data_IF_509809606967
#
_entry.id   IF_509809606967
#
_cell.length_a   1.000
_cell.length_b   1.000
_cell.length_c   1.000
_cell.angle_alpha   90.00
_cell.angle_beta   90.00
_cell.angle_gamma   90.00
#
_symmetry.space_group_name_H-M   'P 1'
#
loop_
_entity.id
_entity.type
_entity.pdbx_description
1 polymer ?
#
# COMPACT_ATOMS: atom_id res chain seq x y z
N UNK A 1 70.03 -3.83 5.18
CA UNK A 1 69.60 -2.99 5.08
C UNK A 1 68.05 -4.20 5.19
N UNK A 2 67.02 -3.75 6.10
CA UNK A 2 65.58 -4.21 6.59
C UNK A 2 64.91 -4.11 5.60
N UNK A 3 63.93 -4.63 5.06
CA UNK A 3 63.00 -4.46 4.13
C UNK A 3 61.32 -4.32 5.28
N UNK A 4 60.84 -3.02 5.18
CA UNK A 4 59.50 -2.33 5.94
C UNK A 4 58.15 -3.34 5.30
N UNK A 5 57.84 -4.23 5.97
CA UNK A 5 56.45 -4.40 5.48
C UNK A 5 55.61 -3.65 5.96
N UNK A 6 54.61 -2.78 4.78
CA UNK A 6 53.74 -2.39 5.03
C UNK A 6 51.89 -3.10 5.62
N UNK A 7 51.79 -2.82 6.57
CA UNK A 7 50.68 -3.02 6.97
C UNK A 7 49.31 -2.64 6.97
N UNK A 8 49.10 -2.32 5.73
CA UNK A 8 48.06 -1.69 5.66
C UNK A 8 46.35 -2.24 5.74
N UNK A 9 46.29 -1.79 7.39
CA UNK A 9 44.76 -2.03 7.81
C UNK A 9 43.60 -1.97 7.23
N UNK A 10 42.81 -2.84 6.20
CA UNK A 10 41.99 -2.44 6.16
C UNK A 10 41.16 -1.88 7.35
N UNK A 11 40.06 -0.89 7.86
CA UNK A 11 38.97 -0.76 8.28
C UNK A 11 38.22 -1.24 7.58
N UNK A 12 37.04 -2.62 7.87
CA UNK A 12 36.26 -2.62 7.43
C UNK A 12 34.97 -1.98 8.45
N UNK A 13 34.60 -1.09 7.70
CA UNK A 13 33.38 -0.48 9.07
C UNK A 13 32.16 -1.11 8.40
N UNK A 14 31.70 -2.48 9.04
CA UNK A 14 30.13 -3.08 9.12
C UNK A 14 29.42 -1.94 9.91
N UNK A 15 29.00 -1.65 9.00
CA UNK A 15 27.59 -0.95 9.03
C UNK A 15 26.11 -1.81 9.48
N UNK A 16 26.32 -2.42 10.88
CA UNK A 16 25.01 -2.83 11.02
C UNK A 16 24.08 -2.15 11.52
N UNK A 17 23.24 -2.68 10.74
CA UNK A 17 21.58 -1.71 10.59
C UNK A 17 21.37 -2.42 11.65
N UNK A 18 20.76 -2.38 12.88
CA UNK A 18 20.30 -2.85 13.83
C UNK A 18 18.64 -2.81 13.31
N UNK A 19 18.45 -3.56 13.14
CA UNK A 19 16.99 -4.21 12.39
C UNK A 19 16.60 -4.27 14.15
N UNK A 20 15.77 -3.53 14.88
CA UNK A 20 15.57 -3.62 16.21
C UNK A 20 14.18 -4.12 16.35
N UNK A 21 13.75 -5.63 15.98
CA UNK A 21 12.84 -6.17 16.24
C UNK A 21 12.39 -5.85 17.64
N UNK A 22 10.89 -5.21 17.85
CA UNK A 22 10.26 -5.49 18.85
C UNK A 22 10.07 -6.69 19.50
N UNK A 23 9.96 -6.39 20.92
CA UNK A 23 9.91 -7.78 21.58
C UNK A 23 9.25 -8.85 21.40
N UNK A 24 9.83 -10.23 21.18
CA UNK A 24 9.36 -11.83 20.28
C UNK A 24 7.84 -11.80 20.67
N UNK A 25 6.42 -10.99 21.17
CA UNK A 25 5.88 -10.86 21.12
C UNK A 25 4.30 -9.86 20.91
N UNK A 26 4.93 -9.07 20.25
CA UNK A 26 3.80 -8.13 19.76
C UNK A 26 3.35 -8.19 18.09
N UNK A 27 2.57 -8.97 18.43
CA UNK A 27 2.09 -9.10 17.16
C UNK A 27 0.54 -8.54 17.73
N UNK A 28 0.02 -7.83 16.46
CA UNK A 28 -1.22 -7.08 16.37
C UNK A 28 -2.25 -7.96 15.42
N UNK A 29 -3.49 -8.52 16.31
CA UNK A 29 -4.21 -9.61 15.65
C UNK A 29 -5.25 -8.78 14.66
N UNK A 30 -5.45 -8.46 13.61
CA UNK A 30 -6.20 -8.12 12.56
C UNK A 30 -7.43 -9.20 12.24
N UNK A 31 -8.22 -8.56 11.59
CA UNK A 31 -9.32 -9.85 11.02
C UNK A 31 -9.03 -10.62 10.14
N UNK A 32 -7.29 -10.43 9.24
CA UNK A 32 -7.03 -10.98 8.21
C UNK A 32 -5.67 -11.91 8.56
N UNK A 33 -5.26 -12.06 10.22
CA UNK A 33 -4.15 -12.46 10.52
C UNK A 33 -3.39 -11.58 11.78
N UNK A 34 -2.36 -12.22 12.04
CA UNK A 34 -1.12 -11.66 12.93
C UNK A 34 -0.88 -10.88 12.52
N UNK A 35 0.32 -9.96 12.45
CA UNK A 35 0.99 -8.71 11.91
C UNK A 35 2.22 -8.65 12.80
N UNK A 36 3.21 -8.59 12.68
CA UNK A 36 4.44 -8.45 13.68
C UNK A 36 5.36 -7.14 13.15
N UNK A 37 4.90 -5.89 14.32
CA UNK A 37 5.68 -4.77 13.37
C UNK A 37 7.54 -5.03 13.65
N UNK A 38 7.98 -3.65 13.02
CA UNK A 38 9.45 -3.63 13.20
C UNK A 38 9.37 -2.25 13.10
N UNK A 39 10.81 -1.65 13.82
CA UNK A 39 11.07 -0.42 13.98
C UNK A 39 12.40 -0.25 12.89
N UNK A 40 12.11 0.58 12.06
CA UNK A 40 12.57 1.30 10.87
C UNK A 40 12.25 2.92 10.56
N UNK A 41 13.61 3.77 10.70
CA UNK A 41 13.79 5.49 10.29
C UNK A 41 12.91 5.94 11.45
N UNK A 42 12.34 5.27 12.86
CA UNK A 42 11.79 5.85 13.93
C UNK A 42 10.60 5.54 13.62
N UNK A 43 9.69 4.53 13.20
CA UNK A 43 8.10 4.57 12.72
C UNK A 43 8.48 3.10 13.05
N UNK A 44 7.11 2.03 13.24
CA UNK A 44 6.84 1.11 13.02
C UNK A 44 6.21 0.84 12.12
N UNK A 45 6.99 -0.08 11.29
CA UNK A 45 6.13 -1.07 10.05
C UNK A 45 5.66 -1.78 9.98
N UNK A 46 4.30 -2.11 9.69
CA UNK A 46 3.52 -3.47 9.32
C UNK A 46 3.73 -3.41 8.00
N UNK A 47 4.28 -4.98 7.02
CA UNK A 47 4.16 -4.60 6.00
C UNK A 47 3.28 -6.06 5.60
N UNK A 48 3.11 -5.60 4.35
CA UNK A 48 2.36 -7.31 2.62
C UNK A 48 0.80 -7.70 4.29
N UNK A 49 0.39 -6.72 4.82
CA UNK A 49 -1.07 -6.93 5.26
C UNK A 49 -2.23 -7.58 4.34
N UNK A 50 -2.60 -8.54 4.10
CA UNK A 50 -3.69 -8.84 3.22
C UNK A 50 -5.23 -8.39 3.76
N UNK A 51 -5.25 -7.18 3.06
CA UNK A 51 -7.04 -6.82 3.27
C UNK A 51 -8.15 -7.81 2.05
N UNK A 52 -7.47 -8.88 1.07
CA UNK A 52 -8.63 -9.27 0.67
C UNK A 52 -8.16 -10.72 0.07
N UNK A 53 -8.96 -11.65 -0.07
CA UNK A 53 -8.27 -13.16 -0.63
C UNK A 53 -7.59 -12.67 -1.57
N UNK A 54 -6.35 -13.24 -2.39
CA UNK A 54 -5.65 -13.58 -3.67
C UNK A 54 -6.75 -13.45 -4.66
N UNK A 55 -7.11 -12.61 -5.64
CA UNK A 55 -8.26 -12.42 -6.69
C UNK A 55 -7.37 -13.44 -7.91
N UNK A 56 -7.09 -14.75 -7.93
CA UNK A 56 -6.59 -15.43 -8.76
C UNK A 56 -7.89 -16.59 -8.82
N UNK A 57 -7.38 -17.62 -10.20
CA UNK A 57 -8.15 -18.65 -10.39
C UNK A 57 -9.91 -18.15 -10.84
N UNK A 58 -10.82 -18.50 -10.32
CA UNK A 58 -12.28 -18.20 -9.89
C UNK A 58 -12.93 -17.06 -9.30
N UNK A 59 -11.43 -16.24 -8.51
CA UNK A 59 -11.58 -15.22 -7.96
C UNK A 59 -11.54 -13.82 -9.03
N UNK A 60 -10.65 -14.18 -10.58
CA UNK A 60 -9.95 -13.39 -11.33
C UNK A 60 -11.71 -12.55 -12.03
N UNK A 61 -11.23 -11.33 -12.23
CA UNK A 61 -12.26 -10.41 -12.69
C UNK A 61 -13.76 -10.60 -11.79
N UNK A 62 -13.45 -10.56 -10.23
CA UNK A 62 -14.96 -10.34 -9.34
C UNK A 62 -14.52 -9.74 -8.25
N UNK A 63 -15.21 -9.14 -8.13
CA UNK A 63 -15.15 -8.38 -6.55
C UNK A 63 -14.42 -8.69 -5.47
N UNK A 64 -13.19 -8.08 -4.55
CA UNK A 64 -12.57 -8.81 -3.63
C UNK A 64 -13.53 -9.43 -2.63
N UNK A 65 -12.84 -10.27 -1.95
CA UNK A 65 -13.27 -11.22 -0.72
C UNK A 65 -12.44 -10.95 0.67
N UNK A 66 -13.62 -11.03 1.43
CA UNK A 66 -12.94 -10.32 2.70
C UNK A 66 -12.28 -11.60 3.17
N UNK A 67 -11.15 -11.70 3.80
CA UNK A 67 -10.38 -12.53 4.67
C UNK A 67 -10.91 -12.67 6.02
N UNK A 68 -11.11 -13.46 6.60
CA UNK A 68 -11.55 -13.77 8.15
C UNK A 68 -10.94 -15.04 8.89
N UNK A 69 -9.62 -14.65 8.79
CA UNK A 69 -8.95 -15.56 9.39
C UNK A 69 -7.64 -14.78 10.55
N UNK A 70 -8.19 -14.65 11.47
CA UNK A 70 -6.94 -13.88 12.82
C UNK A 70 -5.94 -14.79 13.28
N UNK A 71 -6.57 -15.77 13.16
CA UNK A 71 -5.10 -16.66 13.82
C UNK A 71 -3.87 -16.98 12.57
N UNK A 72 -4.41 -16.71 11.53
CA UNK A 72 -2.61 -16.99 10.40
C UNK A 72 -1.28 -15.62 10.75
N UNK A 73 -0.95 -16.77 10.54
CA UNK A 73 0.82 -15.32 10.85
C UNK A 73 0.51 -14.89 9.28
N UNK A 74 0.82 -13.37 9.15
CA UNK A 74 1.21 -12.71 8.16
C UNK A 74 2.96 -12.81 8.12
N UNK A 75 3.00 -12.97 7.06
CA UNK A 75 4.62 -13.43 6.72
C UNK A 75 4.62 -12.28 5.47
N UNK A 76 6.06 -11.35 5.69
CA UNK A 76 6.12 -10.35 4.53
C UNK A 76 6.93 -11.38 3.30
N UNK A 77 6.02 -10.63 1.96
CA UNK A 77 5.94 -11.06 0.55
C UNK A 77 6.84 -10.82 0.08
N UNK A 78 8.29 -11.35 -0.92
CA UNK A 78 9.09 -10.59 -1.73
C UNK A 78 7.97 -10.19 -3.09
N UNK A 79 8.23 -9.40 -3.82
CA UNK A 79 7.04 -9.27 -5.39
C UNK A 79 6.01 -9.23 -4.98
N UNK A 80 5.12 -8.80 -4.13
CA UNK A 80 3.70 -8.87 -3.84
C UNK A 80 2.87 -7.89 -4.60
N UNK A 81 3.87 -7.04 -5.87
CA UNK A 81 2.72 -5.72 -6.37
C UNK A 81 2.18 -6.65 -7.62
N UNK A 82 1.12 -5.97 -7.71
CA UNK A 82 -0.16 -6.63 -8.45
C UNK A 82 0.69 -6.48 -10.02
N UNK A 83 0.02 -7.64 -11.00
CA UNK A 83 0.83 -7.34 -12.67
C UNK A 83 0.52 -5.75 -13.27
N UNK A 84 1.59 -5.73 -13.71
CA UNK A 84 2.73 -4.40 -14.31
C UNK A 84 3.35 -4.60 -15.49
N UNK A 85 3.66 -3.92 -16.42
CA UNK A 85 4.74 -3.35 -17.07
C UNK A 85 5.80 -2.99 -16.20
N UNK A 86 7.13 -3.43 -16.00
CA UNK A 86 7.98 -2.51 -15.19
C UNK A 86 8.17 -1.24 -15.98
N UNK A 87 8.49 -0.23 -14.68
CA UNK A 87 8.57 1.02 -14.48
C UNK A 87 9.56 1.63 -14.02
N UNK A 88 10.37 2.55 -14.00
CA UNK A 88 11.20 3.35 -13.35
C UNK A 88 10.84 4.50 -13.06
N UNK A 89 9.17 4.37 -13.50
CA UNK A 89 8.50 6.00 -13.17
C UNK A 89 7.47 5.57 -11.71
N UNK A 90 7.76 4.95 -11.25
CA UNK A 90 7.29 4.64 -9.94
C UNK A 90 6.44 3.06 -10.29
N UNK A 91 6.65 2.41 -11.13
CA UNK A 91 5.86 0.64 -11.20
C UNK A 91 7.09 0.44 -10.55
N UNK A 92 6.71 -1.25 -10.78
CA UNK A 92 7.77 -2.59 -10.94
C UNK A 92 8.82 -2.82 -10.96
N UNK A 93 9.79 -2.68 -10.02
CA UNK A 93 11.18 -2.82 -10.66
C UNK A 93 11.39 -4.44 -11.74
N UNK A 94 12.21 -4.44 -12.13
CA UNK A 94 12.68 -5.62 -13.13
C UNK A 94 12.37 -5.27 -15.16
N UNK A 95 12.97 -6.01 -15.29
CA UNK A 95 13.42 -6.33 -16.98
C UNK A 95 12.73 -7.14 -17.58
N UNK A 96 12.01 -6.88 -18.61
CA UNK A 96 11.10 -7.74 -19.36
C UNK A 96 9.23 -7.35 -19.79
N UNK A 97 8.33 -7.99 -20.03
CA UNK A 97 7.19 -7.50 -20.45
C UNK A 97 6.50 -6.93 -19.29
N UNK A 98 6.62 -8.04 -18.70
CA UNK A 98 5.42 -8.12 -17.05
C UNK A 98 6.34 -8.54 -15.82
N UNK A 99 5.94 -7.71 -14.79
CA UNK A 99 6.30 -7.99 -13.50
C UNK A 99 5.02 -7.83 -12.27
N UNK A 100 5.27 -8.60 -10.93
CA UNK A 100 4.51 -8.88 -9.90
C UNK A 100 3.22 -10.36 -10.13
N UNK A 101 2.62 -10.01 -9.60
CA UNK A 101 1.57 -11.46 -9.04
C UNK A 101 0.26 -10.79 -9.22
N UNK A 102 -0.82 -12.14 -9.47
CA UNK A 102 -2.12 -11.20 -9.36
C UNK A 102 -2.71 -11.93 -7.64
N UNK A 103 -1.64 -12.33 -6.71
CA UNK A 103 -1.65 -12.54 -5.32
C UNK A 103 -1.42 -11.05 -4.78
N UNK A 104 -1.66 -9.43 -5.18
CA UNK A 104 -1.11 -8.29 -4.56
C UNK A 104 -2.10 -7.53 -3.55
N UNK A 105 -2.97 -8.04 -3.52
CA UNK A 105 -3.81 -7.38 -2.76
C UNK A 105 -3.75 -7.22 -1.13
N UNK A 106 -2.97 -6.09 -0.57
CA UNK A 106 -1.63 -5.85 0.31
C UNK A 106 -2.03 -4.64 0.55
N UNK A 107 -1.76 -4.08 1.97
CA UNK A 107 -1.36 -2.65 2.59
C UNK A 107 -0.20 -3.16 3.73
N UNK A 108 0.23 -1.77 3.54
CA UNK A 108 1.30 -1.80 4.49
C UNK A 108 0.68 -0.14 5.64
N UNK A 109 1.48 -0.25 6.99
CA UNK A 109 0.93 0.32 7.86
C UNK A 109 2.28 0.81 8.42
N UNK A 110 2.49 2.85 8.78
CA UNK A 110 3.42 3.12 9.48
C UNK A 110 2.79 3.72 10.45
N UNK A 111 3.18 3.86 11.82
CA UNK A 111 2.84 4.02 12.95
C UNK A 111 3.89 4.47 13.80
N UNK A 112 4.01 5.87 14.64
CA UNK A 112 4.90 6.84 15.60
C UNK A 112 5.34 5.61 15.83
N UNK A 113 6.63 5.63 16.42
CA UNK A 113 7.19 4.41 17.74
C UNK A 113 6.52 4.77 18.89
N UNK A 114 6.45 6.27 19.67
CA UNK A 114 5.65 6.23 20.60
C UNK A 114 4.31 6.29 20.63
N UNK A 115 3.76 5.65 21.39
CA UNK A 115 2.05 5.20 21.44
C UNK A 115 1.41 6.46 21.74
N UNK A 116 0.84 7.32 21.24
CA UNK A 116 0.04 8.13 21.98
C UNK A 116 -1.24 7.31 22.56
N UNK A 117 -1.66 8.21 23.82
CA UNK A 117 -2.86 7.94 25.22
C UNK A 117 -3.97 8.31 23.64
N UNK A 118 -4.14 9.27 22.81
CA UNK A 118 -5.10 9.29 21.67
C UNK A 118 -5.47 8.88 20.54
N UNK A 119 -5.86 8.54 20.06
CA UNK A 119 -6.12 7.50 17.94
C UNK A 119 -5.48 8.89 17.03
N UNK A 120 -4.84 8.69 16.79
CA UNK A 120 -4.35 8.87 15.47
C UNK A 120 -5.04 9.46 14.14
N UNK A 121 -5.08 10.14 12.91
CA UNK A 121 -5.19 10.64 12.12
C UNK A 121 -4.87 9.86 11.47
N UNK A 122 -5.41 9.45 10.23
CA UNK A 122 -5.26 8.12 9.30
C UNK A 122 -5.01 8.60 8.01
N UNK A 123 -3.83 8.62 7.01
CA UNK A 123 -3.26 8.65 6.16
C UNK A 123 -3.32 7.83 4.83
N UNK A 124 -4.81 7.32 4.07
CA UNK A 124 -4.83 6.73 2.97
C UNK A 124 -4.21 7.23 2.04
N UNK A 125 -3.45 6.41 1.63
CA UNK A 125 -2.69 6.69 0.38
C UNK A 125 -2.82 5.61 -0.44
N UNK A 126 -3.55 6.19 -2.45
CA UNK A 126 -4.03 5.09 -3.39
C UNK A 126 -2.54 5.94 -4.53
N UNK A 127 -1.88 5.01 -4.84
CA UNK A 127 -0.75 5.18 -6.03
C UNK A 127 -1.26 5.33 -7.02
N UNK A 128 -0.51 6.52 -7.86
CA UNK A 128 -0.85 6.51 -9.48
C UNK A 128 -0.26 5.86 -10.46
N UNK A 129 0.38 5.97 -11.53
CA UNK A 129 0.74 5.22 -12.08
C UNK A 129 -0.70 4.58 -13.32
N UNK A 130 -1.26 5.54 -14.10
CA UNK A 130 -2.30 5.55 -15.03
C UNK A 130 -3.27 4.33 -14.83
N UNK A 131 -3.49 3.68 -13.21
CA UNK A 131 -4.25 2.45 -13.05
C UNK A 131 -3.61 1.11 -14.06
N UNK A 132 -2.14 1.40 -14.24
CA UNK A 132 -1.75 0.25 -15.21
C UNK A 132 -0.48 0.02 -14.77
N UNK A 133 0.11 0.69 -13.75
CA UNK A 133 1.35 0.45 -12.82
C UNK A 133 1.26 1.19 -11.23
N UNK A 134 2.19 0.96 -10.41
CA UNK A 134 2.65 1.46 -9.21
C UNK A 134 2.57 0.70 -7.82
N UNK A 135 3.03 1.09 -6.79
CA UNK A 135 3.53 0.35 -5.30
C UNK A 135 2.75 1.02 -4.35
N UNK A 136 2.59 0.12 -3.50
CA UNK A 136 1.91 0.85 -2.11
C UNK A 136 3.30 1.19 -1.56
N UNK A 137 4.43 1.02 -1.58
CA UNK A 137 5.71 1.21 -1.15
C UNK A 137 6.85 2.26 -1.81
N UNK A 138 5.99 2.66 -3.12
CA UNK A 138 6.43 4.02 -3.91
C UNK A 138 7.44 5.03 -3.36
N UNK A 139 6.87 5.37 -1.46
CA UNK A 139 7.06 6.55 -1.38
C UNK A 139 7.31 5.85 0.05
N UNK A 140 8.60 6.39 0.33
CA UNK A 140 8.53 6.37 2.49
C UNK A 140 8.13 7.69 3.15
N UNK A 141 6.91 7.03 3.88
CA UNK A 141 6.37 8.09 4.83
C UNK A 141 6.79 8.10 6.08
N UNK A 142 7.74 7.80 6.36
CA UNK A 142 8.73 8.12 8.05
C UNK A 142 8.42 8.78 8.40
N UNK A 143 9.19 10.31 7.53
CA UNK A 143 9.40 11.73 7.48
C UNK A 143 7.97 12.41 7.84
N UNK A 144 6.84 12.13 7.15
CA UNK A 144 5.09 12.12 7.45
C UNK A 144 4.52 12.20 8.53
N UNK A 145 4.88 10.49 8.84
CA UNK A 145 4.50 9.88 10.58
C UNK A 145 5.26 10.34 11.74
N UNK A 146 6.25 11.02 11.47
CA UNK A 146 7.54 11.18 12.51
C UNK A 146 7.12 12.65 13.12
N UNK A 147 6.57 13.37 12.08
CA UNK A 147 6.58 15.18 11.95
C UNK A 147 5.26 15.74 12.52
N UNK A 148 3.93 14.77 12.04
CA UNK A 148 2.87 15.26 12.19
C UNK A 148 1.52 14.17 12.94
N UNK A 149 2.65 13.14 13.74
CA UNK A 149 1.97 12.22 14.69
C UNK A 149 0.44 11.93 13.77
N UNK A 150 0.44 11.07 12.65
CA UNK A 150 -0.47 10.66 12.07
C UNK A 150 -0.06 8.89 11.53
N UNK A 151 -1.22 8.27 10.83
CA UNK A 151 -0.56 6.83 10.31
C UNK A 151 -0.93 7.32 8.86
N UNK A 152 0.04 5.97 8.67
CA UNK A 152 -0.08 5.93 6.94
C UNK A 152 -0.17 4.75 6.86
N UNK A 153 -1.46 5.05 5.97
CA UNK A 153 -1.47 3.23 5.04
C UNK A 153 -1.88 3.27 3.57
N UNK A 154 -0.73 2.44 3.33
CA UNK A 154 -0.42 2.63 1.82
C UNK A 154 -1.10 1.42 1.23
N UNK A 155 -1.49 1.20 -0.19
CA UNK A 155 -2.41 -0.13 -0.69
C UNK A 155 -1.55 -0.47 -2.34
N UNK A 156 -1.73 -1.82 -2.40
CA UNK A 156 -1.72 -2.23 -3.57
C UNK A 156 -3.28 -2.04 -4.29
N UNK A 157 -3.35 -2.18 -5.33
CA UNK A 157 -4.97 -2.35 -5.97
C UNK A 157 -4.85 -3.27 -7.49
N UNK A 158 -5.54 -4.10 -7.86
CA UNK A 158 -5.40 -4.73 -8.77
C UNK A 158 -5.43 -3.65 -10.43
N UNK A 159 -4.63 -3.80 -11.10
CA UNK A 159 -4.12 -2.61 -12.37
C UNK A 159 -4.53 -3.02 -13.54
N UNK A 160 -4.85 -2.35 -14.84
CA UNK A 160 -4.76 -2.62 -16.05
C UNK A 160 -6.20 -3.80 -16.66
N UNK A 161 -5.73 -4.64 -16.98
CA UNK A 161 -6.73 -5.90 -17.66
C UNK A 161 -7.55 -6.71 -16.28
N UNK A 162 -6.42 -6.64 -15.19
CA UNK A 162 -7.25 -7.45 -13.73
C UNK A 162 -8.28 -6.41 -13.39
N UNK A 163 -7.90 -5.26 -12.69
CA UNK A 163 -8.69 -4.38 -12.25
C UNK A 163 -9.59 -3.53 -12.75
N UNK A 164 -9.56 -3.49 -14.80
CA UNK A 164 -10.65 -2.70 -15.14
C UNK A 164 -10.96 -3.74 -17.02
N UNK A 165 -11.55 -4.84 -16.58
CA UNK A 165 -11.84 -5.25 -17.53
C UNK A 165 -13.22 -6.01 -17.57
N UNK A 166 -13.92 -5.95 -18.81
CA UNK A 166 -15.14 -5.87 -19.29
C UNK A 166 -15.57 -7.09 -20.25
N UNK A 167 -16.28 -8.07 -20.42
CA UNK A 167 -16.43 -8.99 -21.38
C UNK A 167 -18.09 -9.69 -21.22
N UNK A 168 -18.96 -9.90 -22.07
CA UNK A 168 -20.45 -10.78 -22.42
C UNK A 168 -19.98 -12.45 -21.38
N UNK A 169 -19.06 -12.51 -21.91
CA UNK A 169 -18.58 -14.08 -21.23
C UNK A 169 -18.27 -14.09 -20.13
N UNK A 170 -17.64 -13.42 -19.77
CA UNK A 170 -17.42 -13.13 -17.94
C UNK A 170 -18.52 -12.61 -17.15
N UNK A 171 -19.43 -11.57 -17.65
CA UNK A 171 -20.22 -11.09 -16.74
C UNK A 171 -21.25 -11.67 -17.25
N UNK A 172 -21.89 -12.56 -17.88
CA UNK A 172 -23.09 -13.01 -18.20
C UNK A 172 -23.53 -13.53 -17.13
N UNK A 173 -23.03 -14.94 -16.32
CA UNK A 173 -22.93 -15.55 -15.25
C UNK A 173 -22.96 -15.06 -13.75
N UNK A 174 -22.37 -13.66 -13.79
CA UNK A 174 -21.75 -13.04 -12.70
C UNK A 174 -23.13 -12.40 -12.53
N UNK A 175 -23.11 -11.88 -10.53
CA UNK A 175 -24.18 -11.13 -10.09
C UNK A 175 -23.44 -10.32 -9.17
N UNK A 176 -24.60 -9.18 -9.08
CA UNK A 176 -23.88 -8.12 -7.62
C UNK A 176 -23.07 -7.77 -8.17
N UNK A 177 -21.92 -7.48 -7.40
CA UNK A 177 -20.74 -6.76 -7.38
C UNK A 177 -19.67 -7.19 -8.46
N UNK A 178 -19.75 -8.50 -8.75
CA UNK A 178 -18.78 -9.62 -9.59
C UNK A 178 -19.08 -8.83 -10.96
N UNK A 179 -20.29 -8.13 -11.49
CA UNK A 179 -21.12 -8.41 -12.70
C UNK A 179 -20.17 -6.53 -12.96
N UNK A 180 -19.37 -6.15 -12.21
CA UNK A 180 -19.14 -4.80 -12.85
C UNK A 180 -17.92 -5.32 -13.44
N UNK A 181 -16.93 -4.06 -13.42
CA UNK A 181 -15.62 -4.04 -14.42
C UNK A 181 -14.91 -3.37 -13.84
N UNK A 182 -14.81 -2.78 -12.82
CA UNK A 182 -14.26 -1.80 -12.06
C UNK A 182 -13.51 -2.40 -11.02
N UNK A 183 -12.72 -3.20 -10.83
CA UNK A 183 -12.70 -4.53 -9.75
C UNK A 183 -11.35 -3.84 -8.91
N UNK A 184 -10.42 -3.01 -9.50
CA UNK A 184 -9.25 -2.24 -8.99
C UNK A 184 -9.87 -1.20 -8.11
N UNK A 185 -10.94 -0.03 -8.39
CA UNK A 185 -12.21 0.71 -7.61
C UNK A 185 -12.62 -0.19 -6.33
N UNK A 186 -12.99 -1.50 -6.81
CA UNK A 186 -13.82 -2.31 -5.46
C UNK A 186 -12.12 -2.41 -4.63
N UNK A 187 -11.32 -3.09 -5.37
CA UNK A 187 -10.30 -3.31 -3.83
C UNK A 187 -9.66 -2.57 -3.13
N UNK A 188 -9.68 -1.07 -3.74
CA UNK A 188 -9.19 0.14 -2.80
C UNK A 188 -10.83 0.09 -1.78
N UNK A 189 -12.00 0.17 -2.31
CA UNK A 189 -13.02 0.46 -1.21
C UNK A 189 -12.78 -0.70 0.20
N UNK A 190 -12.45 -2.18 -0.55
CA UNK A 190 -12.17 -3.13 0.36
C UNK A 190 -11.19 -2.56 1.36
N UNK A 191 -10.24 -2.31 0.66
CA UNK A 191 -9.36 -1.70 1.67
C UNK A 191 -9.55 -0.69 2.66
N UNK A 192 -9.97 -0.07 2.27
CA UNK A 192 -10.66 1.10 3.03
C UNK A 192 -11.66 0.54 4.13
N UNK A 193 -12.52 -0.59 3.51
CA UNK A 193 -13.19 -1.34 4.97
C UNK A 193 -12.67 -2.23 6.01
N UNK A 194 -11.37 -2.27 4.94
CA UNK A 194 -10.36 -3.06 6.26
C UNK A 194 -10.01 -2.78 7.37
N UNK A 195 -9.59 -0.83 6.97
CA UNK A 195 -8.97 -0.25 7.67
C UNK A 195 -9.89 0.20 8.60
N UNK A 196 -10.97 0.29 8.70
CA UNK A 196 -11.82 0.98 9.30
C UNK A 196 -12.29 -0.20 10.53
N UNK A 197 -12.21 -1.48 10.19
CA UNK A 197 -12.25 -2.43 10.98
C UNK A 197 -11.11 -2.69 12.26
N UNK A 198 -10.00 -2.41 11.88
CA UNK A 198 -8.40 -2.90 11.89
C UNK A 198 -7.68 -1.37 12.58
N UNK A 199 -8.14 -0.59 11.73
CA UNK A 199 -6.85 0.72 12.51
C UNK A 199 -6.75 0.93 13.64
N UNK A 200 -7.68 1.01 14.46
CA UNK A 200 -7.64 1.40 15.77
C UNK A 200 -7.23 0.25 16.71
N UNK A 201 -6.35 -1.08 16.38
CA UNK A 201 -5.71 -1.86 16.69
C UNK A 201 -4.03 -1.36 16.55
N UNK A 202 -4.01 -0.64 15.25
CA UNK A 202 -2.44 0.44 15.07
C UNK A 202 -2.59 1.82 15.92
N UNK A 203 -3.20 1.96 16.61
CA UNK A 203 -3.42 3.38 17.86
C UNK A 203 -4.18 4.39 16.25
N UNK A 204 -4.66 4.17 15.32
CA UNK A 204 -5.31 5.17 14.41
C UNK A 204 -7.10 4.84 14.66
N UNK A 205 -7.64 6.10 14.31
CA UNK A 205 -9.09 6.73 14.50
C UNK A 205 -10.20 6.64 13.22
N UNK A 206 -10.70 5.38 13.74
CA UNK A 206 -11.56 4.85 11.94
C UNK A 206 -12.57 6.36 11.80
N UNK A 207 -13.04 7.19 12.49
CA UNK A 207 -13.36 8.53 12.00
C UNK A 207 -12.76 9.23 12.01
N UNK A 208 -11.31 9.49 11.84
CA UNK A 208 -10.69 10.50 11.31
C UNK A 208 -9.26 9.72 9.84
N UNK A 209 -10.21 9.49 8.88
CA UNK A 209 -9.28 9.07 7.93
C UNK A 209 -9.69 9.82 6.33
N UNK A 210 -8.21 10.46 6.37
CA UNK A 210 -8.17 10.86 5.11
C UNK A 210 -7.74 10.19 3.92
N UNK A 211 -8.60 10.16 2.59
CA UNK A 211 -7.84 9.63 1.46
C UNK A 211 -7.16 10.56 0.81
N UNK A 212 -6.03 10.06 0.27
CA UNK A 212 -5.37 10.71 -0.50
C UNK A 212 -5.00 10.28 -1.92
N UNK A 213 -4.26 10.45 -2.81
CA UNK A 213 -3.95 10.12 -4.26
C UNK A 213 -3.26 10.84 -5.19
N UNK A 214 -2.55 10.86 -5.93
CA UNK A 214 -1.67 11.26 -7.17
C UNK A 214 -1.91 10.55 -8.41
N UNK A 215 -2.17 11.80 -9.51
CA UNK A 215 -2.15 11.23 -10.49
C UNK A 215 -3.53 10.54 -10.40
N UNK A 216 -3.26 9.17 -11.56
CA UNK A 216 -4.37 8.16 -11.10
C UNK A 216 -5.30 8.02 -9.79
N UNK A 217 -4.53 7.99 -9.24
CA UNK A 217 -4.92 7.71 -7.25
C UNK A 217 -5.08 8.88 -6.83
N UNK A 218 -5.38 9.87 -7.27
CA UNK A 218 -6.25 11.44 -7.40
C UNK A 218 -7.45 11.53 -8.19
N UNK A 219 -7.35 10.62 -9.37
CA UNK A 219 -8.93 10.40 -9.50
C UNK A 219 -9.61 8.95 -8.91
N UNK A 220 -8.73 8.19 -8.20
CA UNK A 220 -9.58 7.01 -7.74
C UNK A 220 -10.64 8.09 -6.52
N UNK A 221 -9.47 8.77 -5.67
CA UNK A 221 -9.79 9.66 -4.22
C UNK A 221 -11.47 10.53 -4.95
N UNK A 222 -11.45 10.83 -6.28
CA UNK A 222 -12.25 11.50 -7.17
C UNK A 222 -13.84 10.44 -6.69
N UNK A 223 -13.55 9.30 -7.61
CA UNK A 223 -14.06 7.89 -8.34
C UNK A 223 -14.91 7.57 -6.47
N UNK A 224 -13.73 7.46 -5.41
CA UNK A 224 -14.57 7.21 -3.95
C UNK A 224 -14.94 7.99 -3.33
N UNK A 225 -15.19 9.18 -3.62
CA UNK A 225 -16.68 10.51 -3.49
C UNK A 225 -17.85 10.09 -3.75
N UNK A 226 -17.62 10.04 -5.25
CA UNK A 226 -19.03 9.43 -5.64
C UNK A 226 -19.72 8.18 -5.32
N UNK A 227 -18.64 6.85 -5.03
CA UNK A 227 -19.20 5.83 -4.85
C UNK A 227 -20.03 5.59 -3.64
N UNK A 228 -21.18 5.43 -3.79
CA UNK A 228 -22.09 4.58 -2.66
C UNK A 228 -21.35 3.75 -1.97
N UNK A 229 -20.81 2.92 -2.27
CA UNK A 229 -19.85 1.62 -1.88
C UNK A 229 -18.78 2.22 -0.95
N UNK A 230 -18.07 3.30 -0.96
CA UNK A 230 -17.07 3.64 0.10
C UNK A 230 -18.00 5.27 0.61
N UNK A 231 -19.42 5.25 0.83
CA UNK A 231 -19.82 6.11 1.89
C UNK A 231 -19.36 5.56 3.06
N UNK A 232 -19.11 6.53 4.01
CA UNK A 232 -19.08 6.38 5.27
C UNK A 232 -17.23 5.91 5.77
N UNK A 233 -16.52 5.34 4.99
CA UNK A 233 -15.21 4.68 5.24
C UNK A 233 -14.60 6.15 5.32
N UNK A 234 -14.45 7.15 5.03
CA UNK A 234 -13.09 8.08 5.54
C UNK A 234 -14.41 9.51 5.61
N UNK A 235 -13.50 10.35 5.97
CA UNK A 235 -13.69 11.66 6.57
C UNK A 235 -13.40 12.74 5.36
N UNK A 236 -11.80 12.72 4.56
CA UNK A 236 -11.44 13.63 3.83
C UNK A 236 -10.95 13.15 2.81
N UNK A 237 -10.70 13.77 1.86
CA UNK A 237 -10.21 13.58 0.56
C UNK A 237 -9.02 14.45 0.31
N UNK A 238 -8.00 14.50 -0.31
CA UNK A 238 -7.09 15.00 -0.66
C UNK A 238 -6.94 14.32 -2.95
N UNK A 239 -6.55 14.89 -3.49
CA UNK A 239 -6.58 14.59 -5.09
C UNK A 239 -5.59 15.40 -5.50
N UNK A 240 -4.46 15.09 -6.20
CA UNK A 240 -3.69 15.91 -6.54
C UNK A 240 -3.31 15.09 -7.67
N UNK A 241 -4.29 15.95 -8.75
CA UNK A 241 -3.85 15.86 -9.98
C UNK A 241 -3.08 16.02 -10.88
N UNK A 242 -2.04 16.78 -10.72
CA UNK A 242 -0.64 17.16 -10.90
C UNK A 242 0.39 16.78 -11.33
N UNK A 243 0.40 16.04 -13.01
CA UNK A 243 1.38 15.85 -13.40
C UNK A 243 2.50 16.06 -13.65
N UNK A 244 3.95 15.66 -13.17
CA UNK A 244 4.98 16.14 -13.57
C UNK A 244 4.99 17.20 -14.49
N UNK A 245 4.96 17.14 -15.67
CA UNK A 245 4.75 17.87 -16.95
C UNK A 245 3.98 19.10 -17.07
N UNK A 246 3.37 19.50 -16.05
CA UNK A 246 2.68 20.70 -15.98
C UNK A 246 3.80 22.08 -15.13
N UNK A 247 4.47 21.24 -14.19
CA UNK A 247 5.53 22.15 -13.90
C UNK A 247 6.80 22.90 -14.49
N UNK A 248 6.43 21.55 -15.98
CA UNK A 248 8.08 22.04 -16.63
C UNK A 248 7.46 23.40 -17.78
N UNK A 249 5.91 23.77 -18.15
CA UNK A 249 5.37 24.66 -18.41
C UNK A 249 5.15 25.82 -18.12
N UNK A 250 5.27 25.74 -16.63
CA UNK A 250 4.58 26.93 -15.87
C UNK A 250 6.27 27.98 -15.67
N UNK A 251 7.18 27.04 -15.73
CA UNK A 251 8.71 28.02 -15.71
C UNK A 251 9.24 28.38 -16.97
N UNK A 252 8.32 28.14 -18.17
CA UNK A 252 8.72 29.10 -19.51
C UNK A 252 7.96 30.32 -19.59
N UNK A 253 7.00 30.10 -18.90
CA UNK A 253 6.26 31.88 -18.76
C UNK A 253 6.47 32.73 -18.04
N UNK A 254 7.67 32.56 -17.06
CA UNK A 254 8.49 33.66 -15.95
C UNK A 254 9.28 33.83 -16.73
#
# INVERSE_FOLDING_TARGET
MPKKELYILTFFLLFNLEINALDNNDYVSTSSGKVQGYLENKVINYDDIPYAKPPVGDLRWKAPREILDSEKIIENKDNNFCIQEPSSMGGAPGEGILAGTEDCLYLDIKTPKNKSSELLPVMFWIHGGGNTSGLKDLYDYSTMVNRHDVIVVSINYRLGAFGWFTHPSIQGNQQGLDKTSNFGTLDIIQALKWVNKNIKLFGGDPNNITIFGESAGGHNVLSLMVSPQAKGLFNKAISNLDTPHQHQQSRHLQ
#
